data_IF_164681555543
#
_entry.id   IF_164681555543
#
_cell.length_a   1.000
_cell.length_b   1.000
_cell.length_c   1.000
_cell.angle_alpha   90.00
_cell.angle_beta   90.00
_cell.angle_gamma   90.00
#
_symmetry.space_group_name_H-M   'P 1'
#
loop_
_entity.id
_entity.type
_entity.pdbx_description
1 polymer ?
#
# COMPACT_ATOMS: atom_id res chain seq x y z
N UNK A 1 10.60 23.46 -10.00
CA UNK A 1 10.72 22.49 -11.03
C UNK A 1 9.34 21.56 -10.30
N UNK A 2 8.39 21.20 -10.82
CA UNK A 2 7.65 20.17 -10.52
C UNK A 2 7.75 18.81 -10.87
N UNK A 3 8.41 18.16 -10.02
CA UNK A 3 8.72 16.67 -9.98
C UNK A 3 8.19 15.72 -10.58
N UNK A 4 7.70 15.68 -11.93
CA UNK A 4 6.56 15.04 -12.53
C UNK A 4 6.84 13.67 -12.46
N UNK A 5 7.60 13.28 -11.76
CA UNK A 5 7.69 11.35 -11.21
C UNK A 5 6.93 11.28 -10.32
N UNK A 6 7.00 12.23 -9.00
CA UNK A 6 6.29 12.79 -7.89
C UNK A 6 4.66 12.54 -8.09
N UNK A 7 4.18 13.49 -8.92
CA UNK A 7 2.76 14.08 -9.24
C UNK A 7 2.08 12.11 -10.02
N UNK A 8 2.84 11.71 -11.00
CA UNK A 8 2.26 10.58 -11.51
C UNK A 8 2.39 9.33 -10.18
N UNK A 9 2.89 8.99 -9.53
CA UNK A 9 3.01 8.34 -8.37
C UNK A 9 2.17 8.87 -7.44
N UNK A 10 1.86 9.57 -7.25
CA UNK A 10 0.81 9.98 -6.33
C UNK A 10 -0.46 9.97 -6.85
N UNK A 11 -0.71 10.34 -8.20
CA UNK A 11 -1.54 10.29 -8.63
C UNK A 11 -2.61 8.63 -8.73
N UNK A 12 -1.52 7.97 -8.75
CA UNK A 12 -1.47 6.21 -9.17
C UNK A 12 -2.16 6.04 -8.06
N UNK A 13 -1.52 6.57 -6.44
CA UNK A 13 -1.97 6.00 -5.16
C UNK A 13 -2.85 6.69 -4.75
N UNK A 14 -3.24 7.70 -5.09
CA UNK A 14 -4.81 8.39 -4.98
C UNK A 14 -5.58 7.64 -6.07
N UNK A 15 -5.05 6.77 -6.80
CA UNK A 15 -6.40 6.37 -7.52
C UNK A 15 -7.13 4.70 -6.89
N UNK A 16 -5.45 4.40 -6.73
CA UNK A 16 -5.72 3.19 -6.03
C UNK A 16 -6.50 2.90 -4.68
N UNK A 17 -6.09 4.18 -3.73
CA UNK A 17 -6.40 4.28 -2.39
C UNK A 17 -8.24 4.95 -2.39
N UNK A 18 -8.26 5.90 -3.45
CA UNK A 18 -9.61 5.97 -3.64
C UNK A 18 -10.77 5.24 -3.55
N UNK A 19 -10.60 3.62 -3.83
CA UNK A 19 -10.82 2.24 -4.01
C UNK A 19 -11.31 2.27 -2.69
N UNK A 20 -11.28 2.37 -1.58
CA UNK A 20 -11.56 2.20 -0.48
C UNK A 20 -12.43 2.92 0.29
N UNK A 21 -13.33 1.86 1.08
CA UNK A 21 -14.45 3.03 1.68
C UNK A 21 -14.02 3.06 3.19
N UNK A 22 -12.90 2.19 3.89
CA UNK A 22 -12.51 1.79 4.90
C UNK A 22 -11.20 1.02 5.01
N UNK A 23 -10.19 1.63 5.31
CA UNK A 23 -9.12 0.63 5.66
C UNK A 23 -8.06 0.42 6.70
N UNK A 24 -8.02 -0.54 7.05
CA UNK A 24 -8.05 -0.91 8.99
C UNK A 24 -7.22 -1.59 9.19
N UNK A 25 -5.60 -1.40 9.86
CA UNK A 25 -4.53 -2.21 10.24
C UNK A 25 -4.83 -2.98 11.17
N UNK A 26 -4.73 -4.30 10.79
CA UNK A 26 -5.11 -5.60 12.13
C UNK A 26 -3.80 -5.74 12.36
N UNK A 27 -2.81 -6.39 12.02
CA UNK A 27 -1.64 -7.13 12.52
C UNK A 27 -0.33 -6.44 11.36
N UNK A 28 1.04 -6.34 12.33
CA UNK A 28 1.87 -5.70 11.94
C UNK A 28 2.95 -6.69 12.13
N UNK A 29 3.73 -7.55 11.74
CA UNK A 29 4.93 -7.74 11.88
C UNK A 29 6.09 -7.60 10.96
N UNK A 30 7.41 -7.57 11.43
CA UNK A 30 8.45 -7.43 10.57
C UNK A 30 9.02 -8.49 9.73
N UNK A 31 9.01 -8.39 8.59
CA UNK A 31 9.56 -9.51 7.60
C UNK A 31 10.53 -10.07 7.67
N UNK A 32 10.64 -11.31 8.04
CA UNK A 32 11.56 -12.33 8.47
C UNK A 32 12.41 -12.18 6.88
N UNK A 33 12.42 -11.84 5.64
CA UNK A 33 13.36 -11.73 4.73
C UNK A 33 13.84 -10.24 4.56
N UNK A 34 13.72 -9.82 5.01
CA UNK A 34 14.29 -8.23 5.14
C UNK A 34 15.34 -8.08 6.32
N UNK A 35 16.69 -7.97 5.66
CA UNK A 35 17.65 -8.04 6.81
C UNK A 35 17.73 -6.76 7.29
N UNK A 36 17.46 -5.49 6.49
CA UNK A 36 17.76 -4.32 6.95
C UNK A 36 16.54 -3.85 7.88
N UNK A 37 15.36 -4.36 7.94
CA UNK A 37 14.27 -4.40 8.87
C UNK A 37 13.37 -3.01 8.11
N UNK A 38 13.20 -2.93 7.05
CA UNK A 38 12.63 -2.03 6.74
C UNK A 38 11.15 -2.19 5.97
N UNK A 39 11.39 -3.91 5.47
CA UNK A 39 10.07 -4.35 5.44
C UNK A 39 9.24 -5.11 6.42
N UNK A 40 8.10 -5.14 6.18
CA UNK A 40 6.87 -5.39 7.30
C UNK A 40 5.92 -6.44 6.75
N UNK A 41 5.04 -7.69 7.39
CA UNK A 41 4.16 -8.19 6.79
C UNK A 41 3.39 -7.18 7.55
N UNK A 42 1.87 -7.05 6.89
CA UNK A 42 1.23 -6.31 7.23
C UNK A 42 -0.06 -7.14 7.31
N UNK A 43 -1.23 -7.13 8.13
CA UNK A 43 -2.58 -7.57 7.50
C UNK A 43 -3.74 -6.65 7.70
N UNK A 44 -4.31 -6.13 6.67
CA UNK A 44 -5.85 -5.04 6.42
C UNK A 44 -6.49 -5.44 5.90
N UNK A 45 -7.14 -5.05 7.12
CA UNK A 45 -9.20 -5.11 6.64
C UNK A 45 -9.26 -4.08 5.63
N UNK A 46 -9.87 -3.85 4.60
CA UNK A 46 -10.77 -3.24 3.53
C UNK A 46 -11.86 -3.47 3.75
N UNK A 47 -12.69 -2.54 3.38
CA UNK A 47 -13.59 -2.36 2.52
C UNK A 47 -13.64 -1.57 1.69
N UNK A 48 -14.18 -1.87 0.55
CA UNK A 48 -14.09 -1.52 -0.79
C UNK A 48 -15.75 -0.24 -1.27
N UNK A 49 -15.04 0.59 -1.75
CA UNK A 49 -16.41 1.09 -2.52
C UNK A 49 -17.38 0.26 -3.79
N UNK A 50 -18.73 0.57 -3.91
CA UNK A 50 -19.17 -0.44 -4.77
C UNK A 50 -19.44 0.10 -6.12
N UNK A 51 -19.07 -0.88 -6.95
CA UNK A 51 -18.54 -0.46 -8.63
C UNK A 51 -17.18 -0.35 -8.68
N UNK A 52 -16.86 -1.31 -8.28
CA UNK A 52 -14.98 -1.54 -9.54
C UNK A 52 -14.77 -2.45 -9.52
N UNK A 53 -16.25 -2.97 -10.62
CA UNK A 53 -15.60 -3.94 -11.38
C UNK A 53 -15.15 -3.42 -12.54
N UNK A 54 -15.50 -2.24 -13.09
CA UNK A 54 -15.08 -1.84 -14.39
C UNK A 54 -14.21 -1.01 -14.51
N UNK A 55 -12.96 -1.26 -13.46
CA UNK A 55 -11.71 -0.83 -13.74
C UNK A 55 -10.69 -1.58 -14.23
N UNK A 56 -9.98 -0.62 -14.58
CA UNK A 56 -8.87 -1.62 -15.83
C UNK A 56 -8.38 -2.80 -15.35
N UNK A 57 -7.67 -2.36 -13.93
CA UNK A 57 -7.15 -3.25 -12.81
C UNK A 57 -8.36 -3.21 -11.88
N UNK A 58 -8.93 -4.64 -11.67
CA UNK A 58 -9.93 -4.78 -11.02
C UNK A 58 -9.40 -4.44 -9.24
N UNK A 59 -9.93 -3.64 -8.34
CA UNK A 59 -9.46 -3.25 -7.15
C UNK A 59 -8.50 -3.08 -7.30
N UNK A 60 -7.12 -3.19 -8.10
CA UNK A 60 -6.18 -2.99 -7.68
C UNK A 60 -5.20 -3.91 -6.70
N UNK A 61 -6.11 -5.36 -6.95
CA UNK A 61 -5.21 -6.94 -6.26
C UNK A 61 -5.82 -6.44 -4.57
N UNK A 62 -6.94 -5.61 -4.60
CA UNK A 62 -7.52 -5.80 -3.48
C UNK A 62 -8.77 -6.35 -2.89
N UNK A 63 -9.22 -7.19 -2.14
CA UNK A 63 -10.51 -7.80 -2.06
C UNK A 63 -10.79 -7.59 -0.62
N UNK A 64 -12.29 -7.19 -0.91
CA UNK A 64 -12.98 -7.40 0.91
C UNK A 64 -12.82 -8.07 1.60
N UNK A 65 -12.48 -7.77 2.99
CA UNK A 65 -11.89 -8.10 4.08
C UNK A 65 -10.54 -7.89 4.14
N UNK A 66 -10.13 -9.12 4.64
CA UNK A 66 -8.63 -9.91 5.01
C UNK A 66 -7.75 -9.25 4.46
N UNK A 67 -6.65 -8.77 3.86
CA UNK A 67 -5.35 -8.27 2.98
C UNK A 67 -4.36 -8.60 3.41
N UNK A 68 -3.82 -9.71 3.17
CA UNK A 68 -2.10 -9.59 3.25
C UNK A 68 -1.00 -8.81 2.22
N UNK A 69 -0.38 -7.76 2.99
CA UNK A 69 0.08 -7.22 2.72
C UNK A 69 1.77 -6.81 2.31
N UNK A 70 2.97 -6.67 1.68
CA UNK A 70 4.61 -6.19 2.08
C UNK A 70 4.32 -4.93 2.09
N UNK A 71 4.72 -3.85 3.18
CA UNK A 71 4.85 -2.91 2.95
C UNK A 71 6.57 -2.46 3.26
N UNK A 72 7.48 -1.93 2.64
CA UNK A 72 8.53 -1.41 2.81
C UNK A 72 8.72 0.33 3.07
N UNK A 73 9.80 0.16 4.22
CA UNK A 73 9.72 1.61 4.05
C UNK A 73 10.78 2.39 3.47
N UNK A 74 11.33 3.35 3.52
CA UNK A 74 12.30 4.27 2.88
C UNK A 74 12.64 5.55 3.90
N UNK A 75 14.34 5.64 4.92
CA UNK A 75 14.35 6.50 5.35
C UNK A 75 14.44 7.53 3.88
N UNK A 76 14.10 8.77 4.82
CA UNK A 76 14.26 10.37 3.92
C UNK A 76 14.78 11.30 4.83
N UNK A 77 15.43 10.67 5.86
CA UNK A 77 16.05 11.64 6.48
C UNK A 77 16.15 11.09 8.21
N UNK A 78 16.84 11.92 9.26
CA UNK A 78 17.12 11.17 10.33
C UNK A 78 16.06 10.44 10.70
N UNK A 79 15.74 9.39 10.81
CA UNK A 79 14.29 9.09 11.58
C UNK A 79 12.84 9.42 10.73
N UNK A 80 13.25 9.56 10.19
CA UNK A 80 11.59 9.61 9.17
C UNK A 80 11.70 8.99 8.40
N UNK A 81 10.87 8.21 7.79
CA UNK A 81 10.11 7.12 6.69
C UNK A 81 9.28 7.55 6.06
N UNK A 82 9.01 6.76 5.17
CA UNK A 82 8.01 7.02 3.85
C UNK A 82 7.63 5.71 3.34
N UNK A 83 6.39 5.03 3.13
CA UNK A 83 5.96 4.06 2.70
C UNK A 83 6.65 4.23 1.34
N UNK A 84 7.68 3.34 0.70
CA UNK A 84 8.12 3.00 -0.43
C UNK A 84 7.48 2.12 -1.56
N UNK A 85 6.41 1.28 -1.25
CA UNK A 85 6.07 0.57 -1.96
C UNK A 85 4.90 -0.95 -0.62
N UNK A 86 3.65 -0.96 -1.49
CA UNK A 86 3.07 -1.65 -0.72
C UNK A 86 2.75 -2.94 -1.81
N UNK A 87 3.09 -3.98 -1.44
CA UNK A 87 3.29 -5.32 -2.26
C UNK A 87 2.61 -6.31 -2.11
N UNK A 88 1.51 -7.19 -3.17
CA UNK A 88 1.00 -8.85 -2.53
C UNK A 88 1.75 -9.86 -2.15
N UNK A 89 3.30 -9.32 -2.18
CA UNK A 89 3.90 -10.29 -1.68
C UNK A 89 5.29 -10.29 -1.56
N UNK A 90 6.19 -10.84 -0.37
CA UNK A 90 7.61 -10.22 -0.45
C UNK A 90 8.65 -9.98 -1.03
#
# INVERSE_FOLDING_TARGET
MMDLKDDAERQSWAVSLNNFSSFKLVDIKQSEIDISGNSFEVDVDVSLKKNLTDLPIPNYGWVEGINKRWINLKEVGAGKYKIAGIATGP
#
